data_IF_814318852020
#
_entry.id   IF_814318852020
#
_cell.length_a   1.000
_cell.length_b   1.000
_cell.length_c   1.000
_cell.angle_alpha   90.00
_cell.angle_beta   90.00
_cell.angle_gamma   90.00
#
_symmetry.space_group_name_H-M   'P 1'
#
loop_
_entity.id
_entity.type
_entity.pdbx_description
1 polymer ?
#
# COMPACT_ATOMS: atom_id res chain seq x y z
N UNK A 1 -2.99 -16.76 23.48
CA UNK A 1 -4.56 -15.89 23.44
C UNK A 1 -4.39 -16.15 21.89
N UNK A 2 -5.47 -16.94 21.65
CA UNK A 2 -5.80 -17.42 20.10
C UNK A 2 -6.29 -15.67 19.48
N UNK A 3 -6.27 -15.50 18.20
CA UNK A 3 -6.30 -14.37 17.75
C UNK A 3 -7.78 -14.47 17.21
N UNK A 4 -8.45 -15.85 17.49
CA UNK A 4 -9.72 -16.07 17.20
C UNK A 4 -10.78 -15.78 18.67
N UNK A 5 -10.67 -15.33 19.49
CA UNK A 5 -10.78 -15.10 20.94
C UNK A 5 -11.71 -14.43 21.01
N UNK A 6 -11.95 -12.96 20.46
CA UNK A 6 -12.55 -11.88 20.18
C UNK A 6 -13.48 -11.25 19.01
N UNK A 7 -14.55 -10.72 19.09
CA UNK A 7 -15.97 -10.81 18.18
C UNK A 7 -14.57 -9.61 17.01
N UNK A 8 -14.83 -9.67 15.89
CA UNK A 8 -14.26 -8.39 14.81
C UNK A 8 -14.52 -7.06 15.57
N UNK A 9 -15.76 -6.90 15.75
CA UNK A 9 -16.53 -5.42 16.04
C UNK A 9 -15.74 -5.46 17.03
N UNK A 10 -15.54 -5.75 17.97
CA UNK A 10 -15.13 -5.65 19.02
C UNK A 10 -13.20 -5.14 19.15
N UNK A 11 -12.51 -5.75 18.50
CA UNK A 11 -11.02 -5.55 17.88
C UNK A 11 -11.41 -4.30 17.14
N UNK A 12 -12.65 -4.04 16.41
CA UNK A 12 -12.66 -2.81 15.65
C UNK A 12 -12.83 -1.63 16.45
N UNK A 13 -13.61 -1.94 17.71
CA UNK A 13 -13.82 -0.58 18.47
C UNK A 13 -12.20 0.08 19.49
N UNK A 14 -11.63 -1.66 19.56
CA UNK A 14 -10.48 -1.18 20.68
C UNK A 14 -9.77 -0.90 19.63
N UNK A 15 -9.46 -0.82 18.38
CA UNK A 15 -8.27 -0.63 17.58
C UNK A 15 -8.80 1.22 17.31
N UNK A 16 -9.90 1.59 17.17
CA UNK A 16 -10.35 3.08 17.02
C UNK A 16 -10.48 3.17 18.47
N UNK A 17 -10.22 3.15 19.89
CA UNK A 17 -10.25 4.19 20.58
C UNK A 17 -8.69 4.17 21.03
N UNK A 18 -8.04 2.73 20.85
CA UNK A 18 -6.59 2.99 21.00
C UNK A 18 -5.60 4.38 19.97
N UNK A 19 -6.27 4.14 18.70
CA UNK A 19 -5.93 4.99 17.35
C UNK A 19 -6.24 6.35 16.92
N UNK A 20 -7.42 6.45 17.52
CA UNK A 20 -8.43 7.75 16.86
C UNK A 20 -8.78 7.33 15.78
N UNK A 21 -8.46 6.82 14.70
CA UNK A 21 -8.40 6.46 13.34
C UNK A 21 -9.81 5.96 13.16
N UNK A 22 -10.63 6.12 12.71
CA UNK A 22 -11.90 5.26 11.47
C UNK A 22 -11.25 3.68 11.06
N UNK A 23 -10.42 4.00 10.19
CA UNK A 23 -9.45 2.46 9.28
C UNK A 23 -8.11 3.13 9.18
N UNK A 24 -7.56 1.46 8.47
CA UNK A 24 -5.95 1.69 8.39
C UNK A 24 -5.84 2.60 6.76
N UNK A 25 -6.92 3.25 6.94
CA UNK A 25 -6.06 4.55 5.40
C UNK A 25 -6.59 6.01 5.77
N UNK A 26 -5.56 6.70 5.35
CA UNK A 26 -6.21 8.30 5.52
C UNK A 26 -6.00 8.65 3.85
N UNK A 27 -6.89 9.66 3.56
CA UNK A 27 -7.12 10.02 1.97
C UNK A 27 -6.69 11.26 2.11
N UNK A 28 -5.95 12.02 1.31
CA UNK A 28 -5.94 13.99 1.07
C UNK A 28 -5.74 13.97 -0.22
N UNK A 29 -6.40 14.92 -0.67
CA UNK A 29 -5.91 15.72 -2.06
C UNK A 29 -5.05 16.89 -1.59
N UNK A 30 -4.30 17.51 -2.52
CA UNK A 30 -3.38 18.81 -2.17
C UNK A 30 -3.20 18.70 -3.49
N UNK A 31 -1.59 19.65 -3.15
CA UNK A 31 -0.49 20.06 -4.09
C UNK A 31 0.81 19.41 -4.06
N UNK A 32 1.51 18.64 -4.73
CA UNK A 32 3.18 19.28 -4.98
C UNK A 32 4.04 19.77 -5.41
N UNK A 33 4.35 21.12 -5.07
CA UNK A 33 4.63 22.33 -5.78
C UNK A 33 3.83 22.80 -6.75
N UNK A 34 2.25 22.67 -6.62
CA UNK A 34 1.72 23.48 -7.88
C UNK A 34 1.15 22.32 -8.26
N UNK A 35 1.43 20.99 -8.61
CA UNK A 35 1.20 20.02 -8.99
C UNK A 35 -0.02 19.41 -8.46
N UNK A 36 -1.29 19.00 -8.73
CA UNK A 36 -2.17 18.37 -7.79
C UNK A 36 -2.36 16.63 -7.87
N UNK A 37 -2.35 16.57 -6.71
CA UNK A 37 -2.09 15.15 -6.35
C UNK A 37 -3.57 14.69 -5.41
N UNK A 38 -3.45 13.42 -5.44
CA UNK A 38 -4.44 12.54 -4.18
C UNK A 38 -3.56 11.64 -3.57
N UNK A 39 -3.56 11.71 -2.12
CA UNK A 39 -2.27 10.55 -1.19
C UNK A 39 -3.53 9.66 -1.10
N UNK A 40 -3.50 8.32 -0.96
CA UNK A 40 -4.02 7.37 -0.02
C UNK A 40 -2.63 6.82 0.58
N UNK A 41 -2.34 7.35 2.27
CA UNK A 41 -1.77 6.75 3.20
C UNK A 41 -2.27 5.55 4.31
N UNK A 42 -1.48 4.45 4.18
CA UNK A 42 -1.76 3.55 5.05
C UNK A 42 -1.11 3.68 6.70
N UNK A 43 -2.15 3.45 7.77
CA UNK A 43 -1.45 3.67 8.77
C UNK A 43 -1.57 2.01 9.70
N UNK A 44 -0.17 1.77 9.95
CA UNK A 44 0.07 0.13 10.21
C UNK A 44 -0.35 0.15 11.57
N UNK A 45 -0.68 1.07 12.38
CA UNK A 45 -1.41 1.21 13.62
C UNK A 45 -2.43 0.18 13.96
N UNK A 46 -3.13 0.67 12.57
CA UNK A 46 -4.67 0.20 13.13
C UNK A 46 -4.55 -1.17 11.95
N UNK A 47 -4.92 -2.31 13.15
CA UNK A 47 -4.90 -3.90 12.80
C UNK A 47 -4.07 -4.26 11.78
N UNK A 48 -2.65 -3.49 12.15
CA UNK A 48 -1.35 -3.95 10.76
C UNK A 48 -1.35 -3.58 9.52
N UNK A 49 -1.99 -2.48 9.23
CA UNK A 49 -2.09 -1.36 8.11
C UNK A 49 -3.44 -2.53 7.27
N UNK A 50 -4.12 -3.92 7.42
CA UNK A 50 -4.70 -4.86 6.99
C UNK A 50 -5.56 -3.98 5.68
N UNK A 51 -5.99 -4.40 4.78
CA UNK A 51 -6.66 -4.32 3.64
C UNK A 51 -8.03 -5.06 4.09
N UNK A 52 -8.79 -3.99 4.50
CA UNK A 52 -10.30 -4.52 4.85
C UNK A 52 -11.68 -3.23 3.66
N UNK A 53 -12.79 -3.74 3.51
CA UNK A 53 -13.91 -2.96 2.99
C UNK A 53 -13.37 -1.45 2.82
N UNK A 54 -12.73 -1.06 4.00
CA UNK A 54 -12.67 0.34 4.02
C UNK A 54 -12.02 1.19 3.48
N UNK A 55 -10.59 0.18 3.49
CA UNK A 55 -9.59 0.95 2.63
C UNK A 55 -9.45 0.73 1.15
N UNK A 56 -10.49 -0.27 0.99
CA UNK A 56 -10.77 -1.03 -0.33
C UNK A 56 -11.33 0.39 -0.76
N UNK A 57 -12.77 1.21 -0.20
CA UNK A 57 -13.59 2.37 -0.93
C UNK A 57 -12.25 3.43 -0.60
N UNK A 58 -11.25 3.63 0.32
CA UNK A 58 -10.56 4.51 0.78
C UNK A 58 -9.49 4.57 -0.96
N UNK A 59 -8.73 3.58 -1.34
CA UNK A 59 -8.63 3.83 -2.66
C UNK A 59 -9.08 4.17 -3.84
N UNK A 60 -10.27 3.17 -4.37
CA UNK A 60 -11.62 3.94 -4.92
C UNK A 60 -12.01 5.74 -5.04
N UNK A 61 -12.26 5.99 -3.91
CA UNK A 61 -12.08 7.37 -3.87
C UNK A 61 -11.33 8.19 -4.20
N UNK A 62 -9.84 7.64 -3.72
CA UNK A 62 -8.61 8.33 -3.88
C UNK A 62 -8.59 8.11 -5.66
N UNK A 63 -8.34 6.97 -6.11
CA UNK A 63 -8.20 7.13 -7.68
C UNK A 63 -9.64 7.85 -8.63
N UNK A 64 -10.67 8.31 -7.87
CA UNK A 64 -11.88 8.72 -8.46
C UNK A 64 -11.88 10.67 -8.21
N UNK A 65 -10.85 10.87 -6.92
CA UNK A 65 -10.48 11.87 -7.01
C UNK A 65 -9.31 12.34 -7.24
N UNK A 66 -8.72 11.57 -7.66
CA UNK A 66 -7.04 12.15 -9.01
C UNK A 66 -7.55 12.35 -10.18
N UNK A 67 -8.84 12.00 -10.97
CA UNK A 67 -9.15 11.55 -11.91
C UNK A 67 -10.37 13.07 -12.33
N UNK A 68 -11.03 13.02 -11.12
CA UNK A 68 -11.72 14.38 -11.19
C UNK A 68 -10.73 15.98 -11.08
N UNK A 69 -9.57 15.80 -9.71
CA UNK A 69 -8.71 17.06 -10.02
C UNK A 69 -7.88 17.08 -11.36
N UNK A 70 -7.57 15.81 -12.13
CA UNK A 70 -6.38 16.02 -13.18
C UNK A 70 -5.11 15.72 -12.72
N UNK A 71 -5.11 15.10 -11.26
CA UNK A 71 -3.75 14.61 -10.95
C UNK A 71 -3.04 13.13 -10.34
N UNK A 72 -1.98 13.60 -9.87
CA UNK A 72 -1.42 12.34 -9.86
C UNK A 72 -2.55 11.77 -8.40
N UNK A 73 -2.01 10.16 -8.98
CA UNK A 73 -2.37 9.06 -7.49
C UNK A 73 -1.66 8.97 -7.01
N UNK A 74 -1.30 9.02 -5.83
CA UNK A 74 0.02 8.69 -4.81
C UNK A 74 -0.67 7.80 -4.19
N UNK A 75 0.10 6.50 -3.81
CA UNK A 75 -0.62 5.66 -2.64
C UNK A 75 0.58 5.20 -1.96
N UNK A 76 0.54 4.94 -0.36
CA UNK A 76 1.55 4.88 0.76
C UNK A 76 1.47 3.72 0.95
N UNK A 77 1.32 2.68 0.53
CA UNK A 77 1.14 0.82 1.25
C UNK A 77 1.79 0.78 2.98
N UNK A 78 1.53 0.45 4.22
CA UNK A 78 2.29 -0.15 5.34
C UNK A 78 0.98 -0.81 5.61
N UNK A 79 1.64 -3.05 5.20
CA UNK A 79 0.39 -3.16 5.55
C UNK A 79 1.12 -4.67 5.60
N UNK A 80 -0.35 -5.66 6.29
CA UNK A 80 0.12 -6.58 6.90
C UNK A 80 -0.85 -7.75 5.58
N UNK A 81 -1.22 -6.75 4.27
CA UNK A 81 -2.11 -7.88 3.58
C UNK A 81 -3.81 -7.76 4.14
N UNK A 82 -4.09 -8.46 3.27
CA UNK A 82 -5.60 -8.39 3.21
C UNK A 82 -6.31 -8.89 4.88
N UNK A 83 -7.68 -8.34 5.12
CA UNK A 83 -7.79 -8.25 6.32
C UNK A 83 -8.56 -9.59 6.90
N UNK A 84 -8.38 -10.42 7.42
CA UNK A 84 -8.85 -11.91 7.54
C UNK A 84 -10.08 -11.84 8.03
N UNK A 85 -10.05 -11.26 9.11
CA UNK A 85 -11.70 -10.87 9.84
C UNK A 85 -12.69 -10.83 9.12
N UNK A 86 -11.80 -10.01 7.75
CA UNK A 86 -13.41 -9.87 7.06
C UNK A 86 -13.92 -10.40 6.42
N UNK A 87 -12.83 -11.90 5.52
CA UNK A 87 -13.41 -13.03 5.31
C UNK A 87 -12.73 -12.46 3.54
N UNK A 88 -13.51 -13.35 2.79
CA UNK A 88 -13.72 -12.90 1.46
C UNK A 88 -14.00 -11.37 0.78
N UNK A 89 -14.85 -10.65 1.92
CA UNK A 89 -15.19 -9.14 1.76
C UNK A 89 -13.39 -8.41 1.42
N UNK A 90 -12.62 -8.73 2.48
CA UNK A 90 -11.28 -8.19 1.99
C UNK A 90 -10.31 -8.54 0.62
N UNK A 91 -10.74 -10.02 0.28
CA UNK A 91 -10.50 -10.58 -0.44
C UNK A 91 -10.80 -10.03 -2.31
N UNK A 92 -12.03 -9.56 -2.10
CA UNK A 92 -12.91 -8.67 -3.05
C UNK A 92 -12.29 -7.38 -3.24
N UNK A 93 -11.26 -6.91 -1.92
CA UNK A 93 -11.37 -5.68 -2.44
C UNK A 93 -9.51 -5.43 -3.56
N UNK A 94 -9.12 -6.70 -3.92
CA UNK A 94 -7.90 -7.13 -4.41
C UNK A 94 -8.54 -6.35 -6.04
N UNK A 95 -9.24 -7.05 -7.20
CA UNK A 95 -10.01 -6.89 -8.30
C UNK A 95 -10.58 -5.31 -8.03
N UNK A 96 -11.14 -5.04 -6.99
CA UNK A 96 -11.71 -3.47 -6.89
C UNK A 96 -10.40 -2.77 -7.01
N UNK A 97 -9.71 -2.21 -6.06
CA UNK A 97 -8.25 -1.52 -6.17
C UNK A 97 -7.81 -1.33 -7.73
N UNK A 98 -7.36 -2.42 -8.07
CA UNK A 98 -6.77 -3.02 -9.34
C UNK A 98 -7.82 -2.15 -10.40
N UNK A 99 -9.27 -2.18 -10.30
CA UNK A 99 -10.07 -1.80 -11.74
C UNK A 99 -9.97 -0.03 -11.07
N UNK A 100 -9.70 0.55 -9.99
CA UNK A 100 -9.80 1.45 -9.71
C UNK A 100 -8.66 2.60 -9.55
N UNK A 101 -7.13 1.94 -10.03
CA UNK A 101 -6.05 2.12 -10.60
C UNK A 101 -5.97 2.31 -12.13
N UNK A 102 -7.11 1.49 -12.82
CA UNK A 102 -6.86 1.64 -14.46
C UNK A 102 -8.11 2.96 -14.66
N UNK A 103 -8.41 3.11 -13.73
CA UNK A 103 -9.39 4.17 -14.08
C UNK A 103 -8.42 5.34 -14.43
N UNK A 104 -7.78 5.67 -13.43
CA UNK A 104 -6.48 6.59 -13.09
C UNK A 104 -5.49 6.79 -14.61
N UNK A 105 -5.38 5.43 -15.28
CA UNK A 105 -4.33 4.83 -16.43
C UNK A 105 -5.48 5.26 -17.61
N UNK A 106 -6.55 5.06 -17.69
CA UNK A 106 -7.45 5.25 -18.52
C UNK A 106 -7.51 6.85 -18.54
N UNK A 107 -7.20 8.04 -17.49
CA UNK A 107 -6.98 9.13 -17.69
C UNK A 107 -5.69 9.89 -18.14
N UNK A 108 -5.07 8.74 -18.23
CA UNK A 108 -3.52 9.20 -18.69
C UNK A 108 -2.82 10.13 -17.83
N UNK A 109 -3.19 9.88 -16.51
CA UNK A 109 -2.74 10.22 -15.04
C UNK A 109 -1.89 9.17 -14.48
N UNK A 110 -0.91 9.85 -13.76
CA UNK A 110 0.27 9.27 -13.21
C UNK A 110 0.13 8.68 -11.73
N UNK A 111 0.41 7.58 -11.72
CA UNK A 111 -0.28 6.81 -10.32
C UNK A 111 1.67 5.94 -9.85
N UNK A 112 1.71 6.55 -8.98
CA UNK A 112 2.87 6.57 -7.82
C UNK A 112 2.57 5.90 -6.60
N UNK A 113 3.64 4.70 -6.64
CA UNK A 113 3.89 3.99 -5.22
C UNK A 113 4.61 3.97 -4.31
N UNK A 114 4.67 4.37 -3.54
CA UNK A 114 5.55 4.77 -2.16
C UNK A 114 5.48 3.49 -1.33
N UNK A 115 6.28 2.90 -1.43
CA UNK A 115 5.97 1.13 -0.81
C UNK A 115 6.64 1.57 0.66
N UNK A 116 6.54 1.62 1.32
CA UNK A 116 6.81 1.52 3.61
C UNK A 116 7.00 0.33 3.93
N UNK A 117 7.80 0.23 4.67
CA UNK A 117 7.76 -0.97 5.45
C UNK A 117 6.42 -1.37 6.17
N UNK A 118 5.64 -2.58 6.66
CA UNK A 118 6.35 -3.58 5.74
C UNK A 118 5.16 -3.30 4.61
N UNK A 119 5.28 -4.07 3.13
CA UNK A 119 4.57 -4.07 2.81
C UNK A 119 4.15 -5.37 1.71
N UNK A 120 3.27 -6.08 2.39
CA UNK A 120 3.11 -7.31 1.99
C UNK A 120 1.75 -8.23 1.86
N UNK A 121 1.67 -9.20 1.18
CA UNK A 121 0.49 -9.95 0.85
C UNK A 121 -0.76 -9.56 0.11
N UNK A 122 -2.00 -9.84 0.15
CA UNK A 122 -3.04 -9.03 -1.00
C UNK A 122 -2.54 -7.98 -1.39
N UNK A 123 -2.11 -7.23 -0.71
CA UNK A 123 -1.40 -5.04 -1.55
C UNK A 123 -0.43 -5.25 -2.18
N UNK A 124 0.39 -6.06 -1.81
CA UNK A 124 1.42 -6.23 -3.23
C UNK A 124 0.74 -7.06 -4.99
N UNK A 125 -0.15 -7.85 -4.08
CA UNK A 125 -0.73 -8.83 -5.46
C UNK A 125 -1.85 -7.94 -5.82
N UNK A 126 -1.91 -6.99 -5.83
CA UNK A 126 -2.78 -5.70 -6.22
C UNK A 126 -2.51 -4.42 -6.27
N UNK A 127 -2.90 -3.63 -6.06
CA UNK A 127 -3.15 -1.96 -6.40
C UNK A 127 -0.88 -1.90 -6.23
N UNK A 128 -0.26 -2.11 -5.20
CA UNK A 128 0.88 -1.34 -4.72
C UNK A 128 1.84 -2.52 -5.56
N UNK A 129 1.96 -3.10 -6.73
CA UNK A 129 3.00 -3.25 -7.71
C UNK A 129 2.11 -2.84 -9.53
N UNK A 130 1.15 -1.98 -9.03
CA UNK A 130 0.48 -1.50 -10.37
C UNK A 130 0.48 0.09 -10.66
N UNK A 131 1.91 0.34 -9.77
CA UNK A 131 2.27 2.05 -9.98
C UNK A 131 2.97 1.74 -11.32
N UNK A 132 2.88 3.40 -12.41
CA UNK A 132 3.33 3.52 -12.86
C UNK A 132 5.71 3.72 -12.97
N UNK A 133 5.50 4.17 -11.60
CA UNK A 133 6.74 4.11 -10.86
C UNK A 133 6.43 3.94 -9.88
N UNK A 134 7.73 2.76 -8.95
CA UNK A 134 7.07 2.25 -7.36
C UNK A 134 8.77 2.41 -6.81
N UNK A 135 8.46 3.70 -5.63
CA UNK A 135 10.01 3.90 -4.99
C UNK A 135 9.52 3.10 -4.01
N UNK A 136 10.71 2.60 -3.42
CA UNK A 136 10.49 2.03 -2.30
C UNK A 136 11.41 2.82 -1.03
N UNK A 137 10.86 3.01 0.75
CA UNK A 137 11.78 3.09 1.41
C UNK A 137 12.80 2.34 1.80
N UNK A 138 14.04 2.68 2.07
CA UNK A 138 15.62 1.79 2.30
C UNK A 138 14.99 1.08 3.73
N UNK A 139 15.52 0.02 3.02
CA UNK A 139 14.96 -1.28 3.91
C UNK A 139 13.79 -2.00 4.58
N UNK A 140 12.87 -1.01 3.42
CA UNK A 140 11.42 -1.56 3.68
C UNK A 140 10.94 -3.08 3.05
N UNK A 141 10.44 -3.89 3.96
CA UNK A 141 10.05 -5.27 3.51
C UNK A 141 8.63 -5.07 2.77
N UNK A 142 9.22 -5.60 1.52
CA UNK A 142 8.03 -5.99 0.55
C UNK A 142 8.06 -7.00 0.01
N UNK A 143 6.99 -7.80 -0.15
CA UNK A 143 6.62 -9.48 -1.16
C UNK A 143 5.37 -9.82 -0.50
N UNK A 144 4.82 -10.94 -0.86
CA UNK A 144 3.48 -11.62 -1.34
C UNK A 144 3.84 -12.42 0.15
N UNK A 145 4.23 -13.36 0.69
CA UNK A 145 4.41 -14.34 1.26
C UNK A 145 5.77 -13.82 2.21
N UNK A 146 5.56 -13.84 3.68
CA UNK A 146 6.26 -13.47 4.99
C UNK A 146 8.02 -14.68 4.42
N UNK A 147 9.10 -14.33 4.81
CA UNK A 147 10.10 -15.49 4.46
C UNK A 147 9.83 -16.24 5.37
N UNK A 148 9.86 -16.37 6.47
CA UNK A 148 9.29 -18.00 7.47
C UNK A 148 8.40 -18.51 6.34
N UNK A 149 7.23 -18.30 6.26
CA UNK A 149 6.14 -19.24 5.21
C UNK A 149 6.63 -19.38 4.06
N UNK A 150 7.90 -19.09 3.44
CA UNK A 150 8.52 -19.37 2.18
C UNK A 150 9.59 -20.19 2.41
N UNK A 151 10.81 -20.27 3.23
CA UNK A 151 11.39 -21.20 3.94
C UNK A 151 11.20 -22.40 5.02
N UNK A 152 9.86 -22.17 5.13
CA UNK A 152 8.94 -23.33 5.60
C UNK A 152 8.76 -24.61 4.05
N UNK A 153 8.38 -23.50 3.56
CA UNK A 153 7.70 -24.06 2.06
C UNK A 153 8.51 -24.75 1.14
N UNK A 154 9.64 -23.82 0.45
CA UNK A 154 10.56 -24.57 -0.38
C UNK A 154 11.64 -25.21 0.70
N UNK A 155 11.59 -25.22 1.77
CA UNK A 155 13.04 -25.91 2.54
C UNK A 155 14.26 -25.89 2.31
N UNK A 156 14.53 -24.15 2.24
CA UNK A 156 15.86 -23.45 2.12
C UNK A 156 15.91 -22.80 2.64
N UNK A 157 16.84 -21.91 2.94
CA UNK A 157 17.18 -20.51 3.31
C UNK A 157 17.38 -19.61 2.61
N UNK A 158 16.84 -18.81 2.74
CA UNK A 158 16.89 -17.32 1.92
C UNK A 158 17.83 -16.38 2.03
N UNK A 159 18.27 -16.07 0.97
CA UNK A 159 19.55 -14.65 1.44
C UNK A 159 19.08 -13.83 2.66
N UNK A 160 20.02 -13.04 3.85
CA UNK A 160 19.50 -12.04 4.82
C UNK A 160 18.75 -10.84 4.42
N UNK A 161 19.03 -10.34 3.04
CA UNK A 161 18.29 -9.34 2.44
C UNK A 161 17.19 -9.24 1.77
N UNK A 162 16.96 -10.85 1.34
CA UNK A 162 15.70 -11.03 0.79
C UNK A 162 14.73 -10.39 1.24
N UNK A 163 13.90 -10.05 0.32
CA UNK A 163 12.87 -8.95 0.26
C UNK A 163 13.12 -7.82 0.75
N UNK A 164 13.97 -7.30 0.96
CA UNK A 164 14.33 -5.55 1.19
C UNK A 164 14.26 -5.29 -0.27
N UNK A 165 14.09 -3.42 0.39
CA UNK A 165 13.73 -2.51 -0.61
C UNK A 165 15.33 -2.50 -2.02
N UNK A 166 16.23 -2.34 -1.01
CA UNK A 166 17.36 -2.54 -2.14
C UNK A 166 17.59 -4.09 -2.86
N UNK A 167 17.10 -5.10 -2.48
CA UNK A 167 17.44 -6.06 -3.04
C UNK A 167 16.45 -6.62 -4.31
N UNK A 168 15.18 -5.91 -4.25
CA UNK A 168 14.04 -5.42 -4.86
C UNK A 168 14.72 -4.77 -6.32
N UNK A 169 14.98 -3.82 -5.86
CA UNK A 169 15.45 -2.81 -6.81
C UNK A 169 16.93 -3.39 -7.42
N UNK A 170 17.76 -4.13 -7.00
CA UNK A 170 18.92 -5.14 -7.72
C UNK A 170 18.08 -5.90 -8.61
N UNK A 171 16.82 -6.96 -8.36
CA UNK A 171 16.03 -7.37 -9.18
C UNK A 171 15.08 -7.08 -10.12
N UNK A 172 14.77 -5.55 -10.43
CA UNK A 172 14.58 -4.96 -10.91
C UNK A 172 12.67 -4.98 -10.70
N UNK A 173 12.33 -5.44 -9.63
CA UNK A 173 11.00 -4.90 -8.79
C UNK A 173 10.67 -3.86 -8.28
N UNK A 174 11.23 -2.49 -8.32
CA UNK A 174 11.04 -1.39 -8.10
C UNK A 174 12.11 -0.54 -8.26
N UNK A 175 11.92 0.54 -8.86
CA UNK A 175 12.31 1.70 -9.52
C UNK A 175 13.17 2.10 -8.62
N UNK A 176 13.04 2.60 -7.65
CA UNK A 176 14.23 3.42 -6.52
C UNK A 176 14.01 3.22 -5.58
N UNK A 177 14.98 3.32 -4.23
CA UNK A 177 14.93 3.07 -3.22
C UNK A 177 15.41 4.54 -2.94
N UNK A 178 14.47 5.12 -2.15
CA UNK A 178 14.24 7.36 -1.60
C UNK A 178 14.26 7.12 -0.61
N UNK A 179 15.19 8.19 0.31
CA UNK A 179 14.49 8.31 1.43
C UNK A 179 13.74 8.80 1.57
N UNK A 180 12.32 8.78 2.90
CA UNK A 180 11.07 9.34 2.95
C UNK A 180 11.50 11.18 2.11
N UNK A 181 11.92 11.83 3.23
CA UNK A 181 12.57 12.97 2.93
C UNK A 181 12.83 13.35 2.02
N UNK A 182 13.45 12.60 0.89
CA UNK A 182 13.45 12.75 -0.21
C UNK A 182 12.74 12.78 -1.51
N UNK A 183 11.21 11.97 -0.81
CA UNK A 183 10.15 11.61 -1.96
C UNK A 183 9.56 12.58 -2.72
N UNK A 184 9.28 13.88 -1.75
CA UNK A 184 8.23 15.07 -2.32
C UNK A 184 9.18 15.52 -3.61
N UNK A 185 10.91 15.47 -3.51
CA UNK A 185 11.35 15.82 -4.78
C UNK A 185 11.72 14.91 -5.68
N UNK A 186 11.61 13.89 -5.69
CA UNK A 186 11.95 13.14 -6.71
C UNK A 186 10.70 12.89 -7.14
N UNK A 187 9.58 12.57 -6.45
CA UNK A 187 8.05 12.75 -7.35
C UNK A 187 8.13 13.35 -8.37
N UNK A 188 8.52 15.22 -7.71
CA UNK A 188 8.08 16.31 -8.67
C UNK A 188 9.41 16.17 -9.59
N UNK A 189 10.30 15.34 -9.92
CA UNK A 189 11.51 15.39 -10.86
C UNK A 189 10.33 14.24 -11.87
N UNK A 190 9.43 13.50 -11.33
CA UNK A 190 9.23 12.68 -12.22
C UNK A 190 7.32 13.18 -13.34
N UNK A 191 6.80 14.04 -12.37
CA UNK A 191 5.54 14.70 -12.54
C UNK A 191 5.76 15.53 -13.78
N UNK A 192 7.28 15.97 -14.41
CA UNK A 192 7.41 16.82 -15.58
C UNK A 192 7.49 16.08 -16.72
N UNK A 193 7.64 15.06 -16.65
CA UNK A 193 7.86 14.12 -17.90
C UNK A 193 7.03 14.06 -18.57
#
# INVERSE_FOLDING_TARGET
MCIRDRKYTDRLRDTRNKTGLNDAIAVAAGQINGYPCVIAAFDFRFMGGSMGRMVGNGIVRAAKEAVARKGALITVPSTGGARMQEGVLSLMQLPRTIAAVELVRDAGLPYFVLLAHPTTGGVTASFAMLGDIQIAEPGAIIGFAGRRVIEETVREKLPEDFQTAEYLMDHGMVDAVVPRAEQPEYILSLIHI
#
